data_IF_617328175259
#
_entry.id   IF_617328175259
#
_cell.length_a   1.000
_cell.length_b   1.000
_cell.length_c   1.000
_cell.angle_alpha   90.00
_cell.angle_beta   90.00
_cell.angle_gamma   90.00
#
_symmetry.space_group_name_H-M   'P 1'
#
loop_
_entity.id
_entity.type
_entity.pdbx_description
1 polymer ?
#
# COMPACT_ATOMS: atom_id res chain seq x y z
N UNK A 1 26.26 38.27 9.06
CA UNK A 1 26.83 36.84 9.53
C UNK A 1 25.83 35.95 10.24
N UNK A 2 25.45 36.77 11.69
CA UNK A 2 24.47 36.03 12.70
C UNK A 2 23.58 35.76 12.40
N UNK A 3 22.58 36.51 11.83
CA UNK A 3 21.04 36.37 10.71
C UNK A 3 21.48 35.56 9.70
N UNK A 4 22.28 35.36 9.30
CA UNK A 4 22.58 34.39 8.15
C UNK A 4 22.41 32.96 8.31
N UNK A 5 23.26 32.94 9.44
CA UNK A 5 23.45 31.38 10.67
C UNK A 5 22.22 30.94 10.70
N UNK A 6 21.58 31.88 11.77
CA UNK A 6 20.14 31.52 12.43
C UNK A 6 18.89 31.14 11.20
N UNK A 7 18.82 32.09 10.02
CA UNK A 7 18.14 31.42 9.08
C UNK A 7 18.80 30.34 8.55
N UNK A 8 19.58 29.81 8.22
CA UNK A 8 20.37 28.60 7.76
C UNK A 8 20.19 27.65 9.03
N UNK A 9 20.23 27.71 9.94
CA UNK A 9 20.01 26.57 11.41
C UNK A 9 18.54 26.66 11.59
N UNK A 10 17.49 27.31 11.06
CA UNK A 10 15.86 27.04 10.82
C UNK A 10 15.54 26.69 9.66
N UNK A 11 15.93 26.61 8.58
CA UNK A 11 15.74 25.70 7.66
C UNK A 11 16.55 24.92 7.32
N UNK A 12 17.73 24.32 8.26
CA UNK A 12 17.93 23.01 8.38
C UNK A 12 16.69 21.58 9.10
N UNK A 13 16.57 23.30 10.57
CA UNK A 13 15.63 22.02 11.29
C UNK A 13 14.42 21.90 10.72
N UNK A 14 13.99 22.48 9.75
CA UNK A 14 12.98 22.55 9.02
C UNK A 14 12.45 21.44 8.41
N UNK A 15 13.89 21.06 7.54
CA UNK A 15 14.01 19.92 6.69
C UNK A 15 14.07 18.09 7.50
N UNK A 16 14.68 18.81 8.58
CA UNK A 16 14.82 17.07 9.45
C UNK A 16 13.55 16.81 10.02
N UNK A 17 12.51 17.92 10.11
CA UNK A 17 11.18 17.22 10.12
C UNK A 17 10.23 16.96 9.08
N UNK A 18 10.87 16.92 8.47
CA UNK A 18 9.64 16.17 6.59
C UNK A 18 9.66 14.94 6.65
N UNK A 19 10.14 14.07 7.69
CA UNK A 19 10.03 12.60 7.79
C UNK A 19 10.05 12.31 9.23
N UNK A 20 8.74 12.17 9.49
CA UNK A 20 9.02 11.77 11.20
C UNK A 20 9.03 10.50 11.42
N UNK A 21 8.49 9.37 10.43
CA UNK A 21 9.21 8.26 11.20
C UNK A 21 9.85 7.40 10.51
N UNK A 22 10.80 7.85 9.18
CA UNK A 22 11.84 7.12 8.15
C UNK A 22 11.67 5.72 8.30
N UNK A 23 10.39 5.21 8.02
CA UNK A 23 9.52 4.41 6.92
C UNK A 23 9.83 4.62 5.51
N UNK A 24 10.39 3.28 5.26
CA UNK A 24 11.03 3.03 3.52
C UNK A 24 10.08 1.61 2.67
N UNK A 25 10.31 1.69 1.81
CA UNK A 25 9.75 0.85 1.11
C UNK A 25 10.07 -0.85 1.56
N UNK A 26 9.76 -1.92 1.89
CA UNK A 26 9.90 -3.04 2.07
C UNK A 26 10.43 -3.86 0.57
N UNK A 27 11.78 -4.64 0.83
CA UNK A 27 12.12 -5.60 -0.25
C UNK A 27 11.22 -6.83 -0.22
N UNK A 28 11.02 -7.54 -1.25
CA UNK A 28 10.39 -9.07 -1.07
C UNK A 28 10.49 -9.64 -0.33
N UNK A 29 10.10 -10.65 0.31
CA UNK A 29 10.55 -11.94 1.58
C UNK A 29 9.75 -12.85 0.76
N UNK A 30 11.45 -14.12 0.15
CA UNK A 30 10.98 -14.92 -0.62
C UNK A 30 10.06 -16.18 0.15
N UNK A 31 9.93 -16.00 1.49
CA UNK A 31 9.14 -16.84 2.05
C UNK A 31 7.08 -16.72 2.18
N UNK A 32 7.17 -15.19 1.92
CA UNK A 32 5.46 -14.92 2.06
C UNK A 32 5.28 -14.64 0.66
N UNK A 33 6.44 -14.52 -0.35
CA UNK A 33 5.85 -14.87 -2.07
C UNK A 33 5.90 -16.15 -2.57
N UNK A 34 6.18 -17.13 -1.65
CA UNK A 34 6.21 -18.53 -2.30
C UNK A 34 4.89 -19.27 -1.75
N UNK A 35 4.54 -18.23 -0.66
CA UNK A 35 3.15 -18.26 0.06
C UNK A 35 1.72 -17.23 -0.19
N UNK A 36 2.16 -16.74 -0.92
CA UNK A 36 0.89 -15.80 -1.09
C UNK A 36 -0.42 -16.05 -2.10
N UNK A 37 -1.32 -15.50 -0.99
CA UNK A 37 -3.00 -15.60 -1.45
C UNK A 37 -2.57 -15.18 -2.58
N UNK A 38 -4.01 -15.37 -3.81
CA UNK A 38 -4.27 -15.03 -4.88
C UNK A 38 -6.03 -15.48 -4.57
N UNK A 39 -6.61 -14.80 -4.10
CA UNK A 39 -8.20 -14.79 -3.91
C UNK A 39 -9.18 -14.86 -5.47
N UNK A 40 -8.68 -14.42 -6.12
CA UNK A 40 -9.46 -14.00 -7.39
C UNK A 40 -8.29 -13.50 -8.51
N UNK A 41 -9.15 -14.27 -9.66
CA UNK A 41 -7.74 -13.67 -11.67
C UNK A 41 -9.24 -12.59 -12.03
N UNK A 42 -8.98 -11.42 -12.18
CA UNK A 42 -9.58 -11.00 -12.79
C UNK A 42 -9.82 -11.29 -14.77
N UNK A 43 -10.80 -10.70 -15.61
CA UNK A 43 -10.72 -11.05 -16.90
C UNK A 43 -9.59 -10.94 -17.70
N UNK A 44 -8.18 -9.85 -17.22
CA UNK A 44 -7.19 -9.82 -18.08
C UNK A 44 -6.06 -11.02 -17.67
N UNK A 45 -6.55 -11.66 -16.84
CA UNK A 45 -5.20 -12.84 -15.96
C UNK A 45 -4.50 -12.40 -14.83
N UNK A 46 -4.60 -11.12 -14.31
CA UNK A 46 -3.94 -10.94 -12.91
C UNK A 46 -4.81 -11.32 -11.74
N UNK A 47 -3.69 -11.54 -10.94
CA UNK A 47 -3.95 -12.17 -9.61
C UNK A 47 -4.39 -11.38 -8.68
N UNK A 48 -5.27 -11.14 -7.73
CA UNK A 48 -5.86 -10.42 -6.79
C UNK A 48 -6.07 -11.22 -5.59
N UNK A 49 -5.67 -9.80 -4.59
CA UNK A 49 -5.34 -10.31 -2.97
C UNK A 49 -6.56 -9.21 -2.79
N UNK A 50 -7.50 -9.66 -2.11
CA UNK A 50 -9.08 -8.80 -1.18
C UNK A 50 -8.52 -8.91 0.34
N UNK A 51 -7.71 -7.51 1.13
CA UNK A 51 -7.61 -7.67 2.48
C UNK A 51 -8.87 -8.36 2.89
N UNK A 52 -10.21 -7.62 2.54
CA UNK A 52 -11.08 -8.06 3.40
C UNK A 52 -12.27 -9.50 3.42
N UNK A 53 -11.24 -10.26 1.85
CA UNK A 53 -11.48 -11.56 2.17
C UNK A 53 -10.82 -12.61 2.91
N UNK A 54 -9.06 -12.02 3.44
CA UNK A 54 -8.61 -12.49 4.53
C UNK A 54 -9.09 -12.62 5.62
N UNK A 55 -9.26 -14.01 6.55
CA UNK A 55 -9.62 -13.87 7.81
C UNK A 55 -8.46 -12.64 9.12
N UNK A 56 -7.47 -12.54 8.16
CA UNK A 56 -6.43 -12.43 9.56
C UNK A 56 -6.01 -10.46 9.34
N UNK A 57 -7.02 -10.05 7.88
CA UNK A 57 -6.93 -9.03 7.60
C UNK A 57 -8.17 -8.04 7.75
N UNK A 58 -9.28 -8.67 7.59
CA UNK A 58 -10.86 -8.44 7.77
C UNK A 58 -10.72 -6.79 9.05
N UNK A 59 -11.53 -5.71 8.26
CA UNK A 59 -11.34 -4.80 8.79
C UNK A 59 -10.22 -4.38 9.41
N UNK A 60 -8.89 -4.62 9.03
CA UNK A 60 -7.77 -4.46 9.28
C UNK A 60 -7.85 -2.65 8.13
N UNK A 61 -7.39 -1.75 9.03
CA UNK A 61 -7.21 0.10 8.15
C UNK A 61 -5.63 -0.12 8.30
N UNK A 62 -5.15 0.29 7.36
CA UNK A 62 -3.47 0.07 6.91
C UNK A 62 -3.13 1.64 6.25
N UNK A 63 -2.58 2.23 6.71
CA UNK A 63 -1.64 3.37 6.15
C UNK A 63 -0.86 3.32 4.69
N UNK A 64 -1.12 4.22 3.79
CA UNK A 64 -0.25 3.37 2.17
C UNK A 64 0.67 3.32 1.90
N UNK A 65 1.50 3.22 3.54
CA UNK A 65 2.62 2.53 3.53
C UNK A 65 3.00 1.38 3.34
N UNK A 66 2.25 0.97 4.89
CA UNK A 66 1.62 -0.06 5.10
C UNK A 66 1.01 -1.23 4.10
N UNK A 67 0.13 -0.81 3.61
CA UNK A 67 -0.57 -1.58 2.51
C UNK A 67 0.43 -2.26 1.33
N UNK A 68 1.40 -0.64 1.07
CA UNK A 68 2.00 -1.34 0.03
C UNK A 68 3.29 -2.01 0.14
N UNK A 69 4.21 -1.72 1.59
CA UNK A 69 4.65 -3.14 2.03
C UNK A 69 3.90 -4.14 2.25
N UNK A 70 2.78 -4.56 2.32
CA UNK A 70 2.27 -5.60 2.90
C UNK A 70 2.68 -6.45 1.52
N UNK A 71 1.83 -5.91 0.09
CA UNK A 71 2.22 -6.62 -1.30
C UNK A 71 3.43 -6.40 -1.26
N UNK A 72 4.56 -6.02 -1.20
CA UNK A 72 5.39 -6.09 -1.99
C UNK A 72 6.07 -7.57 -1.52
N UNK A 73 5.86 -7.27 0.29
CA UNK A 73 6.56 -8.31 1.04
C UNK A 73 5.96 -9.84 0.51
N UNK A 74 5.05 -9.55 -0.47
CA UNK A 74 4.62 -10.78 -1.20
C UNK A 74 4.82 -11.25 -2.56
N UNK A 75 5.98 -10.49 -2.93
CA UNK A 75 5.81 -9.89 -4.75
C UNK A 75 4.74 -10.00 -5.60
N UNK A 76 3.85 -9.07 -4.56
CA UNK A 76 2.81 -8.12 -5.84
C UNK A 76 2.94 -7.04 -5.22
N UNK A 77 2.24 -6.24 -6.30
CA UNK A 77 2.23 -5.03 -5.71
C UNK A 77 1.28 -4.01 -5.63
N UNK A 78 0.84 -2.85 -5.24
CA UNK A 78 -0.50 -2.04 -4.94
C UNK A 78 -1.14 -2.43 -6.18
N UNK A 79 -2.82 -2.34 -6.12
CA UNK A 79 -3.26 -2.22 -7.15
C UNK A 79 -3.08 -1.29 -8.24
N UNK A 80 -2.86 -1.70 -9.26
CA UNK A 80 -2.71 -0.69 -10.59
C UNK A 80 -3.74 -1.17 -11.58
N UNK A 81 -4.52 -0.35 -12.51
CA UNK A 81 -6.19 -0.66 -12.82
C UNK A 81 -5.69 0.71 -14.29
N UNK A 82 -5.73 -0.73 -15.16
CA UNK A 82 -5.41 -0.40 -16.45
C UNK A 82 -6.01 -0.30 -17.53
N UNK A 83 -7.43 -1.15 -17.58
CA UNK A 83 -8.13 -0.99 -18.30
C UNK A 83 -9.78 -0.76 -17.58
N UNK A 84 -10.86 -0.53 -18.24
CA UNK A 84 -12.56 0.01 -18.20
C UNK A 84 -12.74 -1.53 -17.27
N UNK A 85 -12.35 -2.52 -18.12
CA UNK A 85 -13.01 -4.39 -17.73
C UNK A 85 -12.40 -4.48 -16.30
N UNK A 86 -10.82 -4.01 -16.38
CA UNK A 86 -10.86 -4.29 -15.09
C UNK A 86 -11.34 -3.31 -14.08
N UNK A 87 -11.61 -1.96 -14.06
CA UNK A 87 -12.53 -1.31 -13.33
C UNK A 87 -13.03 -1.58 -12.97
N UNK A 88 -14.41 -2.18 -14.04
CA UNK A 88 -15.58 -2.43 -13.50
C UNK A 88 -15.84 -4.22 -12.78
N UNK A 89 -14.39 -4.99 -12.76
CA UNK A 89 -14.97 -5.83 -12.23
C UNK A 89 -14.45 -5.73 -10.34
N UNK A 90 -13.23 -5.02 -10.93
CA UNK A 90 -13.14 -4.55 -9.33
C UNK A 90 -14.00 -3.56 -8.34
N UNK A 91 -14.61 -3.12 -9.34
CA UNK A 91 -16.33 -2.08 -8.11
C UNK A 91 -17.08 -3.18 -8.05
N UNK A 92 -17.43 -4.20 -8.74
CA UNK A 92 -18.44 -5.14 -8.34
C UNK A 92 -17.81 -5.72 -7.14
N UNK A 93 -16.26 -6.25 -6.84
CA UNK A 93 -16.04 -7.40 -5.78
C UNK A 93 -15.99 -6.41 -4.35
N UNK A 94 -15.60 -4.98 -4.82
CA UNK A 94 -15.99 -3.71 -3.66
C UNK A 94 -17.57 -4.00 -3.07
N UNK A 95 -18.28 -4.00 -4.03
CA UNK A 95 -19.65 -3.77 -3.70
C UNK A 95 -20.05 -5.40 -2.87
N UNK A 96 -19.71 -6.31 -4.07
CA UNK A 96 -19.91 -8.10 -2.55
C UNK A 96 -19.45 -7.95 -1.60
N UNK A 97 -18.11 -7.67 -1.44
CA UNK A 97 -17.42 -7.51 -0.06
C UNK A 97 -18.21 -6.78 0.92
N UNK A 98 -18.89 -5.95 0.68
CA UNK A 98 -19.52 -4.81 1.45
C UNK A 98 -18.68 -4.35 2.00
N UNK A 99 -17.33 -3.91 1.64
CA UNK A 99 -16.45 -2.89 2.37
C UNK A 99 -16.84 -1.51 2.69
N UNK A 100 -17.67 -1.47 3.81
CA UNK A 100 -18.04 -0.47 4.32
C UNK A 100 -16.46 0.60 4.81
N UNK A 101 -16.23 1.66 4.80
CA UNK A 101 -14.95 2.65 5.00
C UNK A 101 -15.58 3.50 6.23
N UNK A 102 -15.64 3.27 7.40
CA UNK A 102 -16.08 3.61 8.25
C UNK A 102 -15.93 5.55 8.56
#
# INVERSE_FOLDING_TARGET
MKQLVLIAVALVGLTAAQFPNGRTLDAPNPALCASRIIHERAPDGKGYFFSWRDPTLRGAEKDWLDARNFCRQRCMDSVSVETSPENEWIKQRIVEGRVSVN
#
